data_IF_102784043854
#
_entry.id   IF_102784043854
#
_cell.length_a   1.000
_cell.length_b   1.000
_cell.length_c   1.000
_cell.angle_alpha   90.00
_cell.angle_beta   90.00
_cell.angle_gamma   90.00
#
_symmetry.space_group_name_H-M   'P 1'
#
loop_
_entity.id
_entity.type
_entity.pdbx_description
1 polymer ?
#
# COMPACT_ATOMS: atom_id res chain seq x y z
N UNK A 1 -4.86 -11.10 -11.35
CA UNK A 1 -6.14 -11.03 -11.97
C UNK A 1 -6.97 -11.76 -11.55
N UNK A 2 -6.76 -13.40 -11.76
CA UNK A 2 -8.54 -14.25 -11.42
C UNK A 2 -8.61 -14.33 -9.70
N UNK A 3 -7.70 -14.15 -8.85
CA UNK A 3 -8.21 -14.07 -7.58
C UNK A 3 -9.45 -12.85 -7.37
N UNK A 4 -8.88 -11.71 -7.85
CA UNK A 4 -9.94 -10.35 -7.62
C UNK A 4 -11.38 -10.55 -8.07
N UNK A 5 -11.54 -11.18 -9.59
CA UNK A 5 -12.80 -11.69 -10.18
C UNK A 5 -13.70 -12.61 -9.35
N UNK A 6 -13.15 -13.44 -8.98
CA UNK A 6 -13.43 -14.98 -8.41
C UNK A 6 -14.17 -14.46 -6.51
N UNK A 7 -13.20 -13.47 -5.95
CA UNK A 7 -13.59 -13.01 -4.70
C UNK A 7 -14.76 -12.23 -4.76
N UNK A 8 -15.51 -12.25 -3.96
CA UNK A 8 -16.92 -11.69 -3.77
C UNK A 8 -16.85 -11.03 -2.29
N UNK A 9 -16.35 -10.01 -2.67
CA UNK A 9 -16.02 -8.76 -1.94
C UNK A 9 -17.19 -8.75 -1.67
N UNK A 10 -17.13 -8.20 0.38
CA UNK A 10 -18.38 -7.50 1.18
C UNK A 10 -18.65 -6.09 1.35
N UNK A 11 -17.22 -5.91 1.30
CA UNK A 11 -16.76 -3.83 1.90
C UNK A 11 -15.58 -3.41 2.10
N UNK A 12 -15.64 -2.96 2.23
CA UNK A 12 -14.31 -2.27 2.64
C UNK A 12 -14.52 -1.06 4.17
N UNK A 13 -13.52 -1.64 5.35
CA UNK A 13 -13.35 -0.42 6.18
C UNK A 13 -12.31 0.17 6.03
N UNK A 14 -12.31 1.54 6.09
CA UNK A 14 -10.85 2.39 6.32
C UNK A 14 -10.80 2.28 7.56
N UNK A 15 -9.53 2.24 8.23
CA UNK A 15 -9.34 2.39 9.69
C UNK A 15 -8.71 3.52 9.91
N UNK A 16 -7.96 3.82 9.03
CA UNK A 16 -6.61 4.95 9.74
C UNK A 16 -6.47 5.61 8.32
N UNK A 17 -6.36 6.65 8.10
CA UNK A 17 -5.31 6.97 7.22
C UNK A 17 -4.37 8.59 7.75
N UNK A 18 -2.88 8.37 7.24
CA UNK A 18 -2.52 9.59 7.45
C UNK A 18 -1.33 9.82 7.01
N UNK A 19 -1.36 10.88 6.89
CA UNK A 19 0.00 12.00 5.27
C UNK A 19 1.61 12.18 6.57
N UNK A 20 2.23 11.92 5.57
CA UNK A 20 3.93 11.85 6.30
C UNK A 20 4.58 13.36 5.00
N UNK A 21 4.25 14.23 5.75
CA UNK A 21 4.77 15.22 4.57
C UNK A 21 3.51 15.79 3.38
N UNK A 22 4.38 16.36 2.53
CA UNK A 22 3.17 16.06 1.31
C UNK A 22 3.42 15.31 0.29
N UNK A 23 4.26 14.64 0.60
CA UNK A 23 4.54 13.44 -0.51
C UNK A 23 3.96 11.95 -0.51
N UNK A 24 3.95 11.69 0.81
CA UNK A 24 3.56 10.13 1.30
C UNK A 24 2.17 10.31 1.95
N UNK A 25 1.65 8.82 1.92
CA UNK A 25 0.33 8.72 3.03
C UNK A 25 0.80 6.83 3.61
N UNK A 26 -0.03 6.74 4.41
CA UNK A 26 -0.77 5.55 4.90
C UNK A 26 -1.64 5.46 5.05
N UNK A 27 -2.59 3.91 4.74
CA UNK A 27 -4.13 4.04 4.68
C UNK A 27 -4.16 2.66 5.28
N UNK A 28 -4.73 2.07 6.32
CA UNK A 28 -4.70 1.06 7.22
C UNK A 28 -6.39 0.87 6.75
N UNK A 29 -6.62 -0.28 6.64
CA UNK A 29 -8.14 -0.71 6.17
C UNK A 29 -8.18 -2.53 6.53
N UNK A 30 -9.70 -2.54 6.41
CA UNK A 30 -9.89 -3.85 6.02
C UNK A 30 -11.03 -4.16 4.93
N UNK A 31 -10.22 -4.99 3.78
CA UNK A 31 -10.89 -5.37 2.70
C UNK A 31 -11.91 -6.61 3.12
N UNK A 32 -13.03 -6.90 3.43
CA UNK A 32 -14.49 -8.08 3.70
C UNK A 32 -14.43 -8.64 2.47
N UNK A 33 -13.92 -10.17 2.46
CA UNK A 33 -14.34 -10.93 1.22
C UNK A 33 -15.37 -12.34 1.62
N UNK A 34 -16.06 -12.83 0.94
CA UNK A 34 -16.61 -14.44 1.15
C UNK A 34 -15.13 -15.17 1.11
N UNK A 35 -15.12 -16.10 2.00
CA UNK A 35 -15.12 -17.31 2.23
C UNK A 35 -15.61 -18.41 2.43
N UNK A 36 -16.32 -19.38 1.50
CA UNK A 36 -16.73 -20.78 1.62
C UNK A 36 -18.12 -19.64 2.37
N UNK A 37 -18.50 -19.98 3.10
CA UNK A 37 -19.14 -19.58 4.47
C UNK A 37 -19.47 -18.59 5.06
N UNK A 38 -18.00 -18.19 5.54
CA UNK A 38 -17.33 -17.65 6.27
C UNK A 38 -17.10 -15.33 5.91
N UNK A 39 -17.17 -15.41 6.42
CA UNK A 39 -17.22 -13.59 6.35
C UNK A 39 -15.07 -13.46 6.90
N UNK A 40 -14.64 -13.23 5.80
CA UNK A 40 -12.38 -13.10 6.40
C UNK A 40 -12.60 -11.56 5.49
N UNK A 41 -11.34 -11.24 6.13
CA UNK A 41 -10.99 -9.77 5.55
C UNK A 41 -9.27 -10.02 5.73
N UNK A 42 -9.02 -9.13 4.74
CA UNK A 42 -7.18 -8.55 4.55
C UNK A 42 -7.33 -7.48 5.80
N UNK A 43 -6.73 -7.22 6.48
CA UNK A 43 -6.07 -6.28 7.12
C UNK A 43 -4.75 -5.80 6.93
N UNK A 44 -4.79 -4.24 5.85
CA UNK A 44 -3.65 -4.10 5.35
C UNK A 44 -3.65 -2.18 6.17
N UNK A 45 -2.03 -2.29 5.78
CA UNK A 45 -1.72 -1.22 6.25
C UNK A 45 -0.63 -0.58 4.71
N UNK A 46 -1.45 0.11 3.76
CA UNK A 46 -0.90 0.32 2.01
C UNK A 46 -0.02 1.71 2.16
N UNK A 47 0.67 1.99 2.05
CA UNK A 47 1.86 2.99 1.86
C UNK A 47 1.31 3.76 0.09
N UNK A 48 1.58 5.25 0.51
CA UNK A 48 0.97 5.81 -1.19
C UNK A 48 2.29 6.77 -1.30
N UNK A 49 2.16 7.16 -2.64
CA UNK A 49 3.44 8.51 -3.12
C UNK A 49 2.27 8.99 -3.40
N UNK A 50 2.15 10.84 -3.33
CA UNK A 50 1.81 11.79 -4.48
C UNK A 50 2.83 12.17 -5.34
N UNK A 51 2.94 12.10 -6.83
CA UNK A 51 3.68 12.25 -7.87
C UNK A 51 3.00 13.50 -8.36
N UNK A 52 3.34 14.83 -8.88
CA UNK A 52 2.88 15.56 -9.84
C UNK A 52 1.64 16.17 -9.03
N UNK A 53 1.06 15.48 -8.23
CA UNK A 53 -0.81 15.79 -7.63
C UNK A 53 -1.49 14.96 -8.19
N UNK A 54 -0.62 13.43 -7.89
CA UNK A 54 -1.66 12.04 -8.25
C UNK A 54 -0.94 11.03 -7.19
N UNK A 55 -1.86 10.45 -6.81
CA UNK A 55 -1.20 9.57 -5.49
C UNK A 55 -1.22 7.94 -6.46
N UNK A 56 0.09 7.01 -6.06
CA UNK A 56 0.24 5.83 -6.46
C UNK A 56 0.35 4.65 -5.25
N UNK A 57 -0.14 3.81 -5.29
CA UNK A 57 0.29 2.91 -4.26
C UNK A 57 1.33 2.25 -4.48
N UNK A 58 2.44 1.89 -3.36
CA UNK A 58 3.66 1.54 -3.50
C UNK A 58 3.38 0.07 -2.86
N UNK A 59 3.36 -0.62 -4.14
CA UNK A 59 3.07 -1.98 -4.25
C UNK A 59 4.54 -3.08 -3.21
N UNK A 60 4.33 -3.44 -2.41
CA UNK A 60 5.48 -4.38 -1.46
C UNK A 60 5.42 -5.53 -1.94
N UNK A 61 4.82 -5.88 -2.90
CA UNK A 61 4.77 -7.62 -3.89
C UNK A 61 5.55 -7.35 -4.52
N UNK A 62 6.28 -6.63 -5.57
CA UNK A 62 7.14 -6.74 -6.71
C UNK A 62 8.65 -6.05 -6.30
N UNK A 63 9.75 -6.22 -7.18
CA UNK A 63 10.95 -6.02 -6.96
C UNK A 63 11.12 -4.22 -6.86
N UNK A 64 12.14 -3.97 -5.81
CA UNK A 64 12.29 -3.07 -5.63
C UNK A 64 13.37 -2.50 -5.44
N UNK A 65 14.54 -1.31 -5.99
CA UNK A 65 15.69 -0.87 -6.02
C UNK A 65 16.26 -1.67 -4.43
N UNK A 66 17.67 -1.61 -4.51
CA UNK A 66 18.46 -1.45 -3.09
C UNK A 66 18.25 -0.49 -2.84
N UNK A 67 18.32 -0.77 -1.34
CA UNK A 67 18.31 0.48 -0.55
C UNK A 67 18.92 1.67 -0.87
N UNK A 68 19.88 1.53 -0.98
CA UNK A 68 20.83 3.10 -1.33
C UNK A 68 21.03 3.39 -2.68
N UNK A 69 19.80 3.00 -3.33
CA UNK A 69 20.44 3.63 -4.84
C UNK A 69 19.15 4.31 -5.35
N UNK A 70 18.50 5.16 -6.02
CA UNK A 70 17.31 5.92 -6.45
C UNK A 70 16.20 4.96 -6.02
N UNK A 71 14.87 6.24 -5.59
CA UNK A 71 13.81 6.02 -5.26
C UNK A 71 13.12 5.70 -6.54
N UNK A 72 12.18 4.78 -6.14
CA UNK A 72 11.22 4.55 -7.59
C UNK A 72 10.39 5.81 -8.25
N UNK A 73 10.27 6.78 -7.06
CA UNK A 73 9.03 7.55 -7.17
C UNK A 73 9.67 8.74 -7.77
N UNK A 74 10.91 8.66 -8.17
CA UNK A 74 11.60 10.07 -8.89
C UNK A 74 12.02 11.29 -8.00
N UNK A 75 12.08 11.40 -6.79
CA UNK A 75 12.23 12.19 -5.82
C UNK A 75 13.85 12.25 -5.76
N UNK A 76 14.77 11.29 -6.76
CA UNK A 76 16.25 11.67 -6.34
C UNK A 76 16.69 10.98 -4.99
N UNK A 77 15.98 10.65 -4.06
CA UNK A 77 16.57 10.52 -2.57
C UNK A 77 16.61 9.18 -2.85
N UNK A 78 17.65 8.27 -2.00
CA UNK A 78 17.85 7.09 -1.88
C UNK A 78 16.42 6.22 -1.16
N UNK A 79 16.41 5.58 -1.50
CA UNK A 79 15.39 4.10 -1.31
C UNK A 79 14.63 4.10 -0.10
N UNK A 80 15.29 3.52 0.56
CA UNK A 80 15.14 3.49 2.36
C UNK A 80 15.15 4.83 3.09
N UNK A 81 14.94 6.31 2.10
CA UNK A 81 15.12 7.64 2.90
C UNK A 81 13.62 7.93 2.40
N UNK A 82 12.71 7.27 1.06
CA UNK A 82 11.69 7.86 0.64
C UNK A 82 10.87 6.63 0.87
N UNK A 83 10.63 6.09 -0.39
CA UNK A 83 9.44 5.17 -0.68
C UNK A 83 9.61 4.12 0.60
N UNK A 84 10.59 3.11 0.51
CA UNK A 84 11.00 2.51 1.41
C UNK A 84 10.67 2.24 2.72
N UNK A 85 10.23 3.69 3.39
CA UNK A 85 10.24 3.74 4.54
C UNK A 85 8.88 3.28 4.77
N UNK A 86 7.89 2.97 3.84
CA UNK A 86 6.55 2.73 4.13
C UNK A 86 6.19 1.57 3.33
N UNK A 87 7.04 0.64 2.94
CA UNK A 87 7.07 -1.02 2.66
C UNK A 87 6.35 -2.09 3.54
N UNK A 88 6.89 -1.63 4.91
CA UNK A 88 6.76 -2.60 5.94
C UNK A 88 5.01 -2.47 6.42
N UNK A 89 5.04 -4.07 6.30
CA UNK A 89 3.24 -4.08 6.88
C UNK A 89 3.51 -4.52 8.39
N UNK A 90 2.73 -4.01 9.25
CA UNK A 90 2.16 -3.65 10.69
C UNK A 90 2.34 -5.27 10.25
N UNK A 91 3.57 -5.34 11.95
CA UNK A 91 3.99 -6.47 12.31
C UNK A 91 2.60 -7.45 12.78
#
# INVERSE_FOLDING_TARGET
>A
MQWSRETEWLGLNVIAHRNFGKQHAQVEFEAYFRDGQHRSAHHELSGFINIGGQWYFIDPTVPHPAMKQPCICGSGKKFKACCGKYLKPVA
#
